data_IF_448290728177
#
_entry.id   IF_448290728177
#
_cell.length_a   1.000
_cell.length_b   1.000
_cell.length_c   1.000
_cell.angle_alpha   90.00
_cell.angle_beta   90.00
_cell.angle_gamma   90.00
#
_symmetry.space_group_name_H-M   'P 1'
#
loop_
_entity.id
_entity.type
_entity.pdbx_description
1 polymer ?
#
# COMPACT_ATOMS: atom_id res chain seq x y z
N UNK A 1 -5.69 -11.55 -39.89
CA UNK A 1 -5.65 -10.67 -39.08
C UNK A 1 -6.43 -10.20 -37.77
N UNK A 2 -7.57 -10.75 -37.70
CA UNK A 2 -8.55 -10.39 -36.62
C UNK A 2 -7.86 -11.03 -35.15
N UNK A 3 -7.17 -12.06 -35.67
CA UNK A 3 -6.56 -13.12 -34.76
C UNK A 3 -5.19 -12.24 -34.01
N UNK A 4 -4.34 -11.48 -35.24
CA UNK A 4 -3.29 -10.93 -34.72
C UNK A 4 -3.60 -9.52 -34.08
N UNK A 5 -4.99 -9.09 -34.36
CA UNK A 5 -5.58 -7.61 -33.34
C UNK A 5 -5.53 -8.10 -32.14
N UNK A 6 -6.65 -9.37 -31.84
CA UNK A 6 -6.77 -9.48 -30.59
C UNK A 6 -5.88 -9.73 -29.60
N UNK A 7 -4.87 -10.30 -30.05
CA UNK A 7 -3.67 -10.83 -29.18
C UNK A 7 -2.67 -9.71 -29.22
N UNK A 8 -2.80 -8.96 -29.53
CA UNK A 8 -2.24 -7.61 -29.42
C UNK A 8 -2.97 -6.71 -28.66
N UNK A 9 -4.05 -6.77 -28.66
CA UNK A 9 -5.30 -6.09 -27.40
C UNK A 9 -4.98 -7.02 -26.53
N UNK A 10 -5.00 -7.92 -26.08
CA UNK A 10 -4.14 -8.80 -25.13
C UNK A 10 -2.85 -8.56 -24.23
N UNK A 11 -2.19 -8.25 -24.96
CA UNK A 11 -1.04 -7.72 -24.77
C UNK A 11 -0.69 -6.54 -24.07
N UNK A 12 -1.51 -5.45 -24.81
CA UNK A 12 -1.57 -4.14 -24.17
C UNK A 12 -2.12 -4.01 -22.65
N UNK A 13 -3.21 -4.53 -22.58
CA UNK A 13 -4.02 -4.72 -21.45
C UNK A 13 -3.11 -5.49 -20.21
N UNK A 14 -2.28 -6.29 -21.24
CA UNK A 14 -1.32 -6.63 -19.98
C UNK A 14 0.12 -6.06 -19.23
N UNK A 15 0.10 -5.15 -20.59
CA UNK A 15 1.39 -3.98 -20.55
C UNK A 15 0.38 -3.05 -19.18
N UNK A 16 -0.64 -2.67 -19.71
CA UNK A 16 -1.65 -1.66 -18.22
C UNK A 16 -1.56 -2.11 -17.45
N UNK A 17 -1.43 -3.70 -16.48
CA UNK A 17 -1.91 -3.99 -16.00
C UNK A 17 -0.60 -4.01 -15.04
N UNK A 18 0.61 -4.37 -15.50
CA UNK A 18 1.68 -4.41 -14.90
C UNK A 18 2.03 -2.99 -14.59
N UNK A 19 2.40 -1.75 -15.60
CA UNK A 19 2.48 -0.67 -14.86
C UNK A 19 1.64 -0.14 -14.45
N UNK A 20 0.36 -0.65 -14.18
CA UNK A 20 -0.52 -0.06 -13.17
C UNK A 20 -0.24 -0.59 -11.47
N UNK A 21 -0.33 -1.92 -11.56
CA UNK A 21 0.59 -2.74 -10.32
C UNK A 21 1.91 -2.11 -9.64
N UNK A 22 2.99 -1.75 -10.79
CA UNK A 22 4.02 -0.75 -10.04
C UNK A 22 3.53 0.18 -9.35
N UNK A 23 3.10 1.17 -10.33
CA UNK A 23 2.72 2.48 -9.93
C UNK A 23 1.92 2.40 -8.98
N UNK A 24 0.68 1.58 -8.41
CA UNK A 24 -0.22 1.10 -7.46
C UNK A 24 0.28 0.75 -6.06
N UNK A 25 1.48 -0.08 -5.92
CA UNK A 25 2.36 -0.59 -5.00
C UNK A 25 2.66 0.65 -3.81
N UNK A 26 3.46 2.16 -4.17
CA UNK A 26 2.67 2.59 -2.43
C UNK A 26 1.78 3.00 -2.52
N UNK A 27 0.46 2.98 -3.15
CA UNK A 27 -0.80 3.61 -2.14
C UNK A 27 -1.30 2.10 -1.86
N UNK A 28 -1.05 1.08 -2.25
CA UNK A 28 -1.01 0.17 -1.55
C UNK A 28 -0.83 -0.61 -0.47
N UNK A 29 0.31 -0.15 -0.20
CA UNK A 29 1.44 -0.27 1.26
C UNK A 29 0.89 0.59 1.66
N UNK A 30 0.67 1.49 1.69
CA UNK A 30 -0.06 2.77 2.55
C UNK A 30 -1.47 2.38 2.85
N UNK A 31 -2.07 1.75 2.08
CA UNK A 31 -3.66 2.22 1.94
C UNK A 31 -3.25 0.23 3.89
N UNK A 32 -2.80 -0.79 3.31
CA UNK A 32 -2.01 -2.10 3.81
C UNK A 32 -1.63 -1.72 5.42
N UNK A 33 -0.81 -0.27 5.84
CA UNK A 33 -0.44 0.12 6.90
C UNK A 33 -1.52 0.39 7.95
N UNK A 34 -2.52 1.03 7.14
CA UNK A 34 -3.86 1.32 8.05
C UNK A 34 -4.58 0.49 8.55
N UNK A 35 -4.86 -0.49 7.55
CA UNK A 35 -5.38 -1.80 7.73
C UNK A 35 -5.16 -2.51 8.64
N UNK A 36 -3.55 -2.58 8.97
CA UNK A 36 -2.75 -3.03 10.24
C UNK A 36 -3.43 -2.52 11.29
N UNK A 37 -3.34 -1.28 11.20
CA UNK A 37 -3.60 -0.91 12.46
C UNK A 37 -4.90 -0.69 12.90
N UNK A 38 -5.74 -0.87 11.84
CA UNK A 38 -7.38 -0.79 12.66
C UNK A 38 -7.42 -1.93 13.13
N UNK A 39 -6.75 -3.76 12.23
CA UNK A 39 -7.01 -4.62 12.74
C UNK A 39 -6.29 -4.55 14.44
N UNK A 40 -5.47 -4.00 14.25
CA UNK A 40 -4.27 -4.27 16.17
C UNK A 40 -5.21 -3.54 16.82
N UNK A 41 -6.17 -2.56 16.61
CA UNK A 41 -7.20 -1.57 17.29
C UNK A 41 -8.39 -2.70 17.91
N UNK A 42 -8.79 -3.52 17.06
CA UNK A 42 -9.69 -4.17 17.13
C UNK A 42 -10.97 -3.55 16.62
N UNK A 43 -10.99 -2.49 15.61
CA UNK A 43 -12.01 -1.72 15.02
C UNK A 43 -12.35 -2.40 13.42
N UNK A 44 -12.57 -3.82 13.74
CA UNK A 44 -13.51 -4.60 12.54
C UNK A 44 -14.80 -3.90 12.67
N UNK A 45 -14.56 -2.78 11.40
CA UNK A 45 -16.15 -1.99 11.11
C UNK A 45 -17.49 -2.94 11.14
N UNK A 46 -18.53 -3.49 11.65
CA UNK A 46 -19.66 -4.40 10.79
C UNK A 46 -20.49 -3.12 10.09
N UNK A 47 -20.07 -2.05 10.20
CA UNK A 47 -20.93 -0.93 9.81
C UNK A 47 -20.59 -0.29 9.02
N UNK A 48 -19.21 -0.31 8.32
CA UNK A 48 -18.58 0.08 6.89
C UNK A 48 -19.68 -0.13 6.19
N UNK A 49 -19.99 0.25 5.67
CA UNK A 49 -20.23 0.02 3.75
C UNK A 49 -18.85 -0.62 3.43
N UNK A 50 -19.65 -2.19 2.91
CA UNK A 50 -18.59 -2.86 2.26
C UNK A 50 -17.37 -2.15 0.62
N UNK A 51 -16.70 -1.55 0.58
CA UNK A 51 -16.12 -1.00 -0.58
C UNK A 51 -16.74 -2.01 -1.78
N UNK A 52 -17.46 -1.09 -2.53
CA UNK A 52 -17.60 -1.69 -3.96
C UNK A 52 -16.71 -2.25 -4.96
N UNK A 53 -15.26 -2.28 -4.53
CA UNK A 53 -15.01 -2.30 -5.44
C UNK A 53 -14.02 -4.22 -5.01
N UNK A 54 -14.31 -4.03 -3.58
CA UNK A 54 -13.51 -5.12 -2.73
C UNK A 54 -14.64 -6.23 -1.96
N UNK A 55 -15.65 -5.78 -1.89
CA UNK A 55 -16.45 -6.29 -1.25
C UNK A 55 -16.38 -6.49 0.42
N UNK A 56 -14.96 -6.19 0.75
CA UNK A 56 -14.55 -6.07 2.23
C UNK A 56 -14.58 -4.96 3.32
N UNK A 57 -14.97 -5.31 4.37
CA UNK A 57 -15.12 -4.37 5.00
C UNK A 57 -14.03 -3.22 5.50
N UNK A 58 -14.42 -1.45 4.80
CA UNK A 58 -12.67 -1.43 4.53
C UNK A 58 -12.66 -0.66 5.99
N UNK A 59 -11.24 -0.67 6.29
CA UNK A 59 -10.75 0.27 7.49
C UNK A 59 -10.39 1.61 7.17
N UNK A 60 -11.44 1.79 7.76
CA UNK A 60 -11.47 4.11 8.34
C UNK A 60 -9.94 4.69 8.26
N UNK A 61 -8.69 4.05 8.68
CA UNK A 61 -7.66 4.52 8.69
C UNK A 61 -6.59 3.81 7.19
N UNK A 62 -7.25 2.33 7.08
CA UNK A 62 -6.84 2.44 5.33
C UNK A 62 -7.49 3.21 4.49
N UNK A 63 -8.57 3.82 4.44
CA UNK A 63 -9.37 4.39 3.09
C UNK A 63 -8.10 5.83 3.54
N UNK A 64 -8.57 6.53 5.18
CA UNK A 64 -7.60 7.26 5.04
C UNK A 64 -6.25 7.90 4.47
N UNK A 65 -5.31 6.70 4.78
CA UNK A 65 -4.18 6.75 4.51
C UNK A 65 -3.88 6.81 2.89
N UNK A 66 -4.98 5.46 2.36
CA UNK A 66 -5.25 5.71 0.95
C UNK A 66 -5.42 6.44 -0.04
N UNK A 67 -6.20 7.56 0.20
CA UNK A 67 -6.83 8.62 -0.31
C UNK A 67 -5.75 9.66 -0.05
N UNK A 68 -5.07 9.99 1.38
CA UNK A 68 -3.80 10.90 1.69
C UNK A 68 -2.77 10.71 0.80
N UNK A 69 -2.23 9.26 0.24
CA UNK A 69 -1.58 8.65 -0.58
C UNK A 69 -1.91 8.62 -2.32
N UNK A 70 -3.04 8.80 -2.02
CA UNK A 70 -3.56 9.54 -3.78
C UNK A 70 -3.22 10.70 -3.60
N UNK A 71 -3.30 11.92 -2.77
CA UNK A 71 -3.52 13.08 -2.47
C UNK A 71 -1.62 13.93 -2.92
N UNK A 72 -1.27 13.18 -1.99
CA UNK A 72 0.62 13.20 -2.37
C UNK A 72 1.35 12.99 -3.65
N UNK A 73 0.30 11.61 -3.98
CA UNK A 73 1.19 11.26 -5.50
C UNK A 73 0.65 12.20 -6.29
N UNK A 74 -0.65 12.88 -6.99
CA UNK A 74 -1.09 13.72 -7.68
C UNK A 74 -0.31 14.65 -7.00
N UNK A 75 -0.07 15.53 -5.97
CA UNK A 75 0.98 16.77 -5.27
C UNK A 75 1.85 16.44 -6.18
N UNK A 76 2.90 15.50 -6.34
CA UNK A 76 4.13 15.42 -6.71
C UNK A 76 3.99 15.07 -7.78
N UNK A 77 3.16 15.34 -8.81
CA UNK A 77 3.58 15.06 -9.94
C UNK A 77 3.36 13.60 -10.55
N UNK A 78 3.15 13.15 -9.66
CA UNK A 78 3.32 11.23 -9.82
C UNK A 78 2.06 11.16 -11.27
N UNK A 79 1.13 12.02 -11.75
CA UNK A 79 -0.33 12.03 -12.71
C UNK A 79 0.96 12.34 -14.20
N UNK A 80 2.03 13.14 -14.60
CA UNK A 80 3.27 13.54 -15.05
C UNK A 80 4.20 12.08 -15.31
N UNK A 81 4.13 11.76 -14.34
CA UNK A 81 5.41 10.57 -13.72
C UNK A 81 4.49 8.93 -14.49
N UNK A 82 3.21 8.75 -14.41
CA UNK A 82 2.15 7.98 -15.03
C UNK A 82 2.47 8.00 -16.19
N UNK A 83 2.13 9.26 -17.07
CA UNK A 83 2.28 9.77 -18.68
C UNK A 83 2.97 8.97 -19.04
N UNK A 84 4.29 9.82 -18.38
CA UNK A 84 5.97 9.39 -18.65
C UNK A 84 6.59 7.75 -18.87
N UNK A 85 5.90 7.38 -17.64
CA UNK A 85 6.41 5.66 -17.68
C UNK A 85 5.59 5.08 -19.02
N UNK A 86 4.21 5.48 -19.11
CA UNK A 86 3.62 5.08 -20.16
C UNK A 86 4.08 4.76 -21.60
N UNK A 87 4.66 6.27 -21.93
CA UNK A 87 5.12 6.63 -23.14
C UNK A 87 6.47 5.59 -23.34
N UNK A 88 7.41 5.45 -21.93
CA UNK A 88 8.47 4.96 -22.32
C UNK A 88 8.24 3.49 -22.27
N UNK A 89 7.05 2.74 -22.01
CA UNK A 89 6.91 1.24 -21.67
C UNK A 89 6.95 1.06 -23.38
N UNK A 90 6.54 1.89 -24.76
CA UNK A 90 6.26 1.82 -25.60
C UNK A 90 7.79 1.79 -26.32
N UNK A 91 9.10 2.77 -25.78
CA UNK A 91 10.15 2.33 -26.46
C UNK A 91 10.58 0.84 -25.96
N UNK A 92 10.37 0.65 -24.87
CA UNK A 92 10.94 -1.29 -24.23
C UNK A 92 10.12 -2.27 -25.39
N UNK A 93 8.88 -2.14 -25.38
CA UNK A 93 7.97 -2.88 -25.76
C UNK A 93 7.26 -2.64 -26.75
N UNK A 94 7.35 -2.10 -28.46
CA UNK A 94 6.82 -1.79 -29.20
C UNK A 94 5.54 -2.77 -29.33
N UNK A 95 4.73 -1.42 -29.99
CA UNK A 95 3.12 -2.11 -30.05
C UNK A 95 3.10 -3.26 -31.13
N UNK A 96 3.41 -3.27 -32.47
CA UNK A 96 3.58 -4.01 -33.04
C UNK A 96 4.74 -5.75 -32.81
N UNK A 97 5.62 -5.43 -32.27
CA UNK A 97 5.92 -6.64 -31.63
C UNK A 97 5.89 -7.62 -30.62
N UNK A 98 5.46 -9.15 -30.64
CA UNK A 98 4.86 -9.92 -29.68
C UNK A 98 5.95 -10.43 -28.60
N UNK A 99 7.07 -9.97 -28.94
CA UNK A 99 8.30 -10.66 -28.10
C UNK A 99 8.95 -9.71 -27.16
N UNK A 100 8.69 -9.71 -26.19
CA UNK A 100 9.42 -8.09 -25.53
C UNK A 100 11.12 -8.75 -25.85
N UNK A 101 12.04 -7.71 -25.70
CA UNK A 101 13.56 -7.96 -25.52
C UNK A 101 13.99 -8.35 -24.38
N UNK A 102 13.01 -8.66 -23.14
CA UNK A 102 13.81 -9.25 -21.97
C UNK A 102 14.00 -10.57 -21.68
N UNK A 103 15.41 -10.42 -21.35
CA UNK A 103 15.60 -11.57 -20.70
C UNK A 103 15.57 -11.75 -19.54
N UNK A 104 14.97 -13.07 -18.74
CA UNK A 104 14.73 -12.96 -17.44
C UNK A 104 14.28 -13.50 -16.76
N UNK A 105 14.14 -13.31 -15.31
CA UNK A 105 12.91 -14.47 -14.67
C UNK A 105 11.87 -13.49 -13.83
N UNK A 106 10.90 -13.36 -14.80
CA UNK A 106 10.20 -12.18 -14.19
C UNK A 106 8.71 -12.55 -12.91
N UNK A 107 8.87 -13.77 -12.80
CA UNK A 107 7.81 -14.33 -11.69
C UNK A 107 8.96 -14.17 -10.37
N UNK A 108 10.58 -13.65 -10.11
CA UNK A 108 11.44 -13.75 -8.75
C UNK A 108 10.64 -11.76 -8.62
N UNK A 109 10.83 -11.05 -9.84
CA UNK A 109 10.11 -9.82 -9.59
C UNK A 109 8.56 -9.56 -8.82
N UNK A 110 7.74 -10.49 -9.19
CA UNK A 110 6.81 -10.27 -8.72
C UNK A 110 6.42 -10.73 -7.10
N UNK A 111 7.33 -11.80 -6.32
CA UNK A 111 7.34 -11.56 -5.47
C UNK A 111 8.04 -10.29 -4.48
N UNK A 112 8.88 -10.11 -5.25
CA UNK A 112 9.60 -8.44 -5.04
C UNK A 112 8.87 -7.91 -4.82
N UNK A 113 7.89 -7.61 -5.37
CA UNK A 113 6.53 -6.51 -5.75
C UNK A 113 5.78 -6.95 -4.23
N UNK A 114 5.16 -8.16 -3.91
CA UNK A 114 4.43 -8.04 -2.96
C UNK A 114 5.30 -7.92 -1.41
N UNK A 115 6.73 -8.11 -1.51
CA UNK A 115 7.49 -7.82 -0.77
C UNK A 115 7.62 -6.65 -0.35
N UNK A 116 7.68 -5.44 -1.35
CA UNK A 116 7.36 -3.95 -0.96
C UNK A 116 6.39 -3.57 -0.71
N UNK A 117 5.33 -4.07 -0.86
CA UNK A 117 3.92 -3.77 -0.32
C UNK A 117 4.05 -4.27 1.23
N UNK A 118 4.30 -4.99 1.57
CA UNK A 118 4.45 -5.98 3.15
C UNK A 118 5.10 -5.14 3.57
N UNK A 119 6.41 -5.14 3.20
CA UNK A 119 6.96 -4.02 3.83
C UNK A 119 7.36 -2.54 4.18
N UNK A 120 6.30 -2.07 3.29
CA UNK A 120 5.77 -0.45 2.97
C UNK A 120 4.80 -0.57 4.77
N UNK A 121 3.77 -1.66 4.48
CA UNK A 121 3.15 -1.62 5.49
C UNK A 121 3.35 -1.64 6.74
N UNK A 122 4.32 -2.47 7.04
CA UNK A 122 5.28 -2.77 8.04
C UNK A 122 5.81 -1.40 8.74
N UNK A 123 6.63 -1.03 8.33
CA UNK A 123 7.23 -0.27 8.39
C UNK A 123 6.53 1.32 8.83
N UNK A 124 5.25 1.53 8.32
CA UNK A 124 4.72 2.81 8.63
C UNK A 124 3.88 2.55 9.50
N UNK A 125 3.07 1.46 9.45
CA UNK A 125 2.20 0.90 10.93
C UNK A 125 3.09 0.70 12.30
N UNK A 126 4.32 0.15 11.86
CA UNK A 126 5.02 -0.70 12.73
C UNK A 126 5.43 -0.16 14.36
N UNK A 127 5.66 1.44 14.26
CA UNK A 127 5.64 1.87 15.44
C UNK A 127 4.65 2.47 15.98
N UNK A 128 3.22 2.36 15.25
CA UNK A 128 2.11 2.56 15.98
C UNK A 128 1.54 1.41 16.51
N UNK A 129 1.59 0.10 15.56
CA UNK A 129 1.23 -1.36 16.20
C UNK A 129 2.03 -1.87 17.65
N UNK A 130 3.05 -1.29 17.24
CA UNK A 130 4.36 -1.52 18.84
C UNK A 130 3.41 -1.30 20.30
N UNK A 131 3.50 0.32 19.94
CA UNK A 131 3.05 0.99 21.49
C UNK A 131 1.69 0.07 21.34
N UNK A 132 0.64 -0.12 20.51
CA UNK A 132 -0.80 -0.91 20.53
C UNK A 132 -0.53 -1.94 21.50
N UNK A 133 0.78 -2.37 21.01
CA UNK A 133 0.84 -4.28 21.67
C UNK A 133 1.51 -3.75 23.09
N UNK A 134 2.18 -2.67 23.02
CA UNK A 134 2.26 -2.92 24.66
C UNK A 134 1.22 -2.33 25.35
N UNK A 135 0.37 -1.76 25.00
CA UNK A 135 -0.83 -1.94 25.38
C UNK A 135 -1.61 -3.23 26.16
N UNK A 136 -1.51 -3.91 24.90
CA UNK A 136 -2.01 -5.38 25.45
C UNK A 136 -1.14 -5.93 26.43
N UNK A 137 0.00 -5.87 26.43
CA UNK A 137 1.19 -6.36 27.29
C UNK A 137 0.78 -5.82 28.94
N UNK A 138 0.92 -4.80 28.64
CA UNK A 138 0.30 -3.85 29.97
C UNK A 138 -1.51 -4.30 30.68
N UNK A 139 -2.14 -4.43 30.28
CA UNK A 139 -3.70 -5.16 30.00
C UNK A 139 -3.49 -6.39 30.59
N UNK A 140 -2.63 -7.61 29.83
CA UNK A 140 -2.02 -9.18 30.37
C UNK A 140 -1.36 -8.78 31.73
N UNK A 141 -0.64 -8.29 32.35
CA UNK A 141 -0.01 -8.08 33.31
C UNK A 141 -0.82 -7.67 34.49
N UNK A 142 -1.84 -6.41 34.07
CA UNK A 142 -2.76 -5.73 34.76
C UNK A 142 -3.69 -6.89 35.54
N UNK A 143 -4.09 -7.62 34.82
CA UNK A 143 -5.15 -8.90 34.93
C UNK A 143 -4.37 -9.82 35.76
N UNK A 144 -3.28 -10.11 36.12
CA UNK A 144 -2.49 -10.81 36.73
C UNK A 144 -2.69 -10.39 38.31
N UNK A 145 -2.75 -9.53 38.36
CA UNK A 145 -2.78 -8.06 40.25
C UNK A 145 -4.45 -8.16 40.12
N UNK A 146 -5.10 -7.63 39.30
CA UNK A 146 -6.51 -7.49 39.12
C UNK A 146 -7.85 -8.24 38.33
N UNK A 147 -7.95 -9.75 38.57
CA UNK A 147 -8.59 -10.40 37.91
C UNK A 147 -10.11 -10.43 37.63
N UNK A 148 -10.24 -8.82 38.77
CA UNK A 148 -11.91 -8.61 38.04
C UNK A 148 -12.17 -7.44 37.20
N UNK A 149 -10.57 -7.04 36.54
CA UNK A 149 -11.39 -6.60 35.40
C UNK A 149 -10.61 -7.30 34.10
N UNK A 150 -11.66 -7.24 33.34
CA UNK A 150 -11.78 -8.07 32.14
C UNK A 150 -11.22 -7.58 31.17
N UNK A 151 -9.85 -7.85 30.57
CA UNK A 151 -8.65 -7.16 29.67
C UNK A 151 -9.59 -7.45 28.20
N UNK A 152 -10.39 -8.64 28.00
CA UNK A 152 -10.65 -8.31 26.81
C UNK A 152 -11.85 -7.35 25.79
N UNK A 153 -12.40 -6.78 26.99
CA UNK A 153 -13.34 -5.06 26.82
C UNK A 153 -12.04 -4.03 27.08
N UNK A 154 -11.34 -4.12 27.94
CA UNK A 154 -10.84 -2.83 28.56
C UNK A 154 -9.82 -2.60 27.74
N UNK A 155 -9.11 -3.48 27.33
CA UNK A 155 -7.52 -3.27 25.72
C UNK A 155 -8.35 -2.46 24.45
N UNK A 156 -9.11 -2.92 24.02
CA UNK A 156 -9.23 -2.00 22.69
C UNK A 156 -10.14 -0.85 23.14
N UNK A 157 -10.97 -0.72 24.20
CA UNK A 157 -11.17 0.36 24.58
C UNK A 157 -9.90 1.49 24.79
N UNK A 158 -9.13 1.07 25.62
CA UNK A 158 -7.86 2.34 25.79
C UNK A 158 -7.02 2.45 24.87
N UNK A 159 -6.93 1.41 23.98
CA UNK A 159 -6.27 1.43 22.73
C UNK A 159 -6.71 2.42 21.84
N UNK A 160 -8.56 2.58 22.11
CA UNK A 160 -8.75 3.54 20.71
C UNK A 160 -8.88 5.36 21.32
N UNK A 161 -8.60 5.03 22.96
CA UNK A 161 -8.43 6.00 23.41
C UNK A 161 -7.10 6.66 23.29
N UNK A 162 -6.13 6.35 23.28
CA UNK A 162 -4.98 6.22 22.99
C UNK A 162 -4.67 6.50 21.50
N UNK A 163 -4.83 5.92 20.45
CA UNK A 163 -4.48 6.36 19.49
C UNK A 163 -5.03 7.36 18.52
N UNK A 164 -5.90 8.23 18.71
CA UNK A 164 -5.64 9.99 18.27
C UNK A 164 -4.60 10.48 18.92
N UNK A 165 -4.18 10.39 19.86
CA UNK A 165 -3.17 11.01 20.33
C UNK A 165 -1.41 10.85 19.86
N UNK A 166 -1.85 9.69 19.82
CA UNK A 166 -0.08 8.91 18.66
C UNK A 166 -0.44 9.55 17.50
N UNK A 167 -1.50 9.27 16.95
CA UNK A 167 -1.63 9.43 15.50
C UNK A 167 -1.15 11.13 15.66
N UNK A 168 -1.83 11.64 15.97
CA UNK A 168 -1.39 13.52 16.02
C UNK A 168 -0.04 13.54 16.24
N UNK A 169 0.13 13.04 17.11
CA UNK A 169 2.01 13.32 17.08
C UNK A 169 2.71 12.66 16.14
N UNK A 170 2.55 11.34 15.52
CA UNK A 170 2.92 10.99 14.78
C UNK A 170 2.76 11.57 13.41
N UNK A 171 1.70 12.14 12.79
CA UNK A 171 1.44 12.38 11.50
C UNK A 171 2.33 13.30 10.79
N UNK A 172 2.96 14.29 11.43
CA UNK A 172 3.92 15.01 10.91
C UNK A 172 5.18 13.95 9.82
N UNK A 173 5.61 12.54 10.80
CA UNK A 173 6.71 11.88 10.54
C UNK A 173 5.88 10.70 9.41
N UNK A 174 4.71 10.52 9.58
CA UNK A 174 3.86 9.72 8.99
C UNK A 174 4.05 10.51 7.86
N UNK A 175 3.43 11.83 7.51
CA UNK A 175 3.50 12.43 5.87
C UNK A 175 4.65 12.33 5.40
N UNK A 176 5.89 12.68 5.92
CA UNK A 176 6.88 12.62 5.43
C UNK A 176 7.82 11.31 5.02
N UNK A 177 6.97 10.28 5.60
CA UNK A 177 7.66 8.66 5.34
C UNK A 177 7.08 8.31 4.04
N UNK A 178 5.51 8.65 3.98
CA UNK A 178 4.33 8.58 2.71
C UNK A 178 4.56 9.36 1.40
N UNK A 179 5.41 10.74 1.78
CA UNK A 179 5.95 11.53 0.44
C UNK A 179 7.47 10.57 -0.01
N UNK A 180 8.33 10.00 1.33
CA UNK A 180 9.27 9.29 0.42
C UNK A 180 8.98 7.96 -0.53
N UNK A 181 8.55 7.39 0.17
CA UNK A 181 7.57 6.00 -0.52
C UNK A 181 7.04 6.44 -1.71
N UNK A 182 6.34 7.46 -1.73
CA UNK A 182 5.53 7.87 -3.17
C UNK A 182 6.71 8.20 -3.80
N UNK A 183 7.40 8.92 -3.70
CA UNK A 183 8.78 9.41 -4.31
C UNK A 183 9.18 9.16 -4.85
N UNK A 184 10.13 7.85 -4.12
CA UNK A 184 10.97 6.18 -4.40
C UNK A 184 9.96 5.69 -5.77
N UNK A 185 8.50 5.27 -5.66
CA UNK A 185 8.09 4.84 -6.57
C UNK A 185 8.39 5.65 -7.60
N UNK A 186 8.24 7.43 -8.25
CA UNK A 186 8.72 7.72 -9.31
C UNK A 186 10.33 7.56 -9.75
N UNK A 187 11.05 7.03 -8.73
CA UNK A 187 12.24 6.30 -9.49
C UNK A 187 12.14 4.88 -9.84
N UNK A 188 10.95 4.88 -10.90
CA UNK A 188 10.43 3.30 -11.52
C UNK A 188 11.24 4.16 -12.52
N UNK A 189 11.34 5.58 -13.20
CA UNK A 189 11.68 5.95 -13.96
C UNK A 189 13.13 6.01 -14.78
N UNK A 190 13.54 6.13 -13.53
CA UNK A 190 15.38 5.90 -13.28
C UNK A 190 16.09 3.95 -13.99
N UNK A 191 14.78 3.35 -13.40
CA UNK A 191 15.07 1.56 -13.64
C UNK A 191 14.99 1.77 -14.77
N UNK A 192 13.58 1.78 -15.52
CA UNK A 192 13.00 2.19 -16.96
C UNK A 192 14.49 2.59 -17.99
N UNK A 193 15.24 3.94 -17.35
CA UNK A 193 16.45 4.57 -18.22
C UNK A 193 17.40 3.46 -18.07
N UNK A 194 17.38 2.85 -17.06
CA UNK A 194 18.62 1.60 -17.09
C UNK A 194 18.42 0.65 -18.13
N UNK A 195 16.99 0.37 -18.39
CA UNK A 195 16.53 -0.69 -19.57
C UNK A 195 16.54 -0.40 -20.68
N UNK A 196 16.32 0.76 -21.32
CA UNK A 196 16.78 1.73 -22.32
C UNK A 196 18.39 1.44 -23.14
N UNK A 197 18.42 1.03 -24.04
CA UNK A 197 19.62 0.87 -24.51
C UNK A 197 20.13 2.30 -24.71
#
# INVERSE_FOLDING_TARGET
RLIQLTLLGFKEVFVGVLLGTFLGIPLWGLQAAGELIDNQRGISSPTASADPATNSQASAMGVFLGITAIAIFVGSGGLETLISVLYRSYLIWPVYQFHPTLSGPGAMELLGLLDSIMRTALLVSGPVVFFLILIDISMMLLRRFAPQFKASQLSPAIKNIVFPVLMVTYAAYLVESMKLEVTRANGVLEWFDKLLP
#
